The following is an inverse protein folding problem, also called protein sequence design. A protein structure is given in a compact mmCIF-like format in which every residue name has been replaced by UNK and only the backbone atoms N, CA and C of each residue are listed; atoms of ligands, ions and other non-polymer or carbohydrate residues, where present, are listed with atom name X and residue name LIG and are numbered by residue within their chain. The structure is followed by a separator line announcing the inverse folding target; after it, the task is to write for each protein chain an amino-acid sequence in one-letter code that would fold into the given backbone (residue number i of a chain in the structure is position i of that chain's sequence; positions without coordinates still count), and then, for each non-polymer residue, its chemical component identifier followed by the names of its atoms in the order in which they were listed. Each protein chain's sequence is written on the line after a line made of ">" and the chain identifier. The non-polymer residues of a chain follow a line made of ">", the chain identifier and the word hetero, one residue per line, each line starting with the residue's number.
data_IF_758954636436
#
_entry.id   IF_758954636436
#
_cell.length_a   1.000
_cell.length_b   1.000
_cell.length_c   1.000
_cell.angle_alpha   90.00
_cell.angle_beta   90.00
_cell.angle_gamma   90.00
#
_symmetry.space_group_name_H-M   'P 1'
#
loop_
_entity.id
_entity.type
_entity.pdbx_description
1 polymer ?
#
# COMPACT_ATOMS: atom_id res chain seq x y z
N UNK A 1 -40.94 -47.46 -15.87
CA UNK A 1 -41.31 -45.82 -15.36
C UNK A 1 -40.17 -45.69 -15.47
N UNK A 2 -39.36 -44.62 -16.09
CA UNK A 2 -37.91 -44.10 -15.94
C UNK A 2 -38.01 -43.04 -15.07
N UNK A 3 -37.14 -42.79 -13.72
CA UNK A 3 -36.49 -41.65 -13.86
C UNK A 3 -34.82 -42.11 -12.76
N UNK A 4 -34.39 -42.19 -12.97
CA UNK A 4 -33.29 -40.95 -12.67
C UNK A 4 -33.80 -39.91 -11.52
N UNK A 5 -32.23 -39.79 -10.39
CA UNK A 5 -31.33 -38.92 -10.71
C UNK A 5 -30.35 -39.23 -10.06
N UNK A 6 -28.83 -39.52 -10.41
CA UNK A 6 -27.48 -39.23 -9.61
C UNK A 6 -27.62 -37.84 -9.19
N UNK A 7 -27.75 -37.61 -7.87
CA UNK A 7 -27.38 -36.08 -7.27
C UNK A 7 -26.53 -36.57 -6.21
N UNK A 8 -25.75 -35.90 -5.66
CA UNK A 8 -24.47 -35.15 -6.47
C UNK A 8 -23.04 -35.19 -5.11
N UNK A 9 -22.67 -35.98 -5.58
CA UNK A 9 -20.99 -35.99 -4.76
C UNK A 9 -20.72 -35.08 -4.62
N UNK A 10 -20.86 -33.26 -4.41
CA UNK A 10 -20.39 -32.25 -4.49
C UNK A 10 -20.64 -31.73 -3.35
N UNK A 11 -19.62 -31.81 -2.20
CA UNK A 11 -18.60 -30.29 -1.83
C UNK A 11 -17.64 -30.90 -1.27
N UNK A 12 -16.52 -31.54 -2.30
CA UNK A 12 -14.98 -30.80 -1.84
C UNK A 12 -14.95 -29.37 -2.44
N UNK A 13 -15.20 -28.92 -1.22
CA UNK A 13 -14.85 -27.31 -1.39
C UNK A 13 -13.25 -27.64 -1.70
N UNK A 14 -12.56 -27.45 -2.33
CA UNK A 14 -11.55 -27.34 -2.74
C UNK A 14 -11.68 -25.80 -2.68
N UNK A 15 -11.36 -25.11 -1.34
CA UNK A 15 -10.76 -23.70 -1.69
C UNK A 15 -9.34 -23.30 -2.38
N UNK A 16 -9.26 -22.88 -3.31
CA UNK A 16 -8.19 -22.58 -4.02
C UNK A 16 -7.80 -21.56 -2.88
N UNK A 17 -6.81 -21.71 -2.04
CA UNK A 17 -5.28 -21.70 -1.31
C UNK A 17 -4.81 -21.59 -2.96
N UNK A 18 -4.78 -19.69 -2.93
CA UNK A 18 -3.71 -19.14 -3.84
C UNK A 18 -2.09 -19.28 -3.04
N UNK A 19 -1.98 -20.48 -3.14
CA UNK A 19 -0.40 -20.85 -2.63
C UNK A 19 0.65 -19.97 -3.03
N UNK A 20 1.09 -18.91 -3.10
CA UNK A 20 1.63 -18.19 -3.53
C UNK A 20 3.02 -19.21 -3.87
N UNK A 21 3.45 -19.36 -5.09
CA UNK A 21 4.62 -20.44 -5.33
C UNK A 21 5.71 -19.97 -4.34
N UNK A 22 6.58 -20.95 -4.35
CA UNK A 22 7.77 -20.44 -3.39
C UNK A 22 8.60 -19.25 -4.70
N UNK A 23 8.63 -19.18 -6.16
CA UNK A 23 9.45 -18.43 -6.74
C UNK A 23 8.62 -17.01 -6.31
N UNK A 24 6.68 -17.09 -6.53
CA UNK A 24 6.61 -15.86 -6.39
C UNK A 24 6.91 -14.96 -4.72
N UNK A 25 6.99 -15.34 -3.52
CA UNK A 25 7.61 -15.50 -2.53
C UNK A 25 8.84 -15.02 -2.36
N UNK A 26 9.58 -15.61 -3.35
CA UNK A 26 11.09 -15.53 -2.85
C UNK A 26 10.96 -14.20 -4.06
N UNK A 27 10.08 -14.13 -5.13
CA UNK A 27 10.36 -12.49 -6.22
C UNK A 27 9.52 -11.27 -5.51
N UNK A 28 8.71 -11.45 -4.49
CA UNK A 28 8.45 -10.31 -3.81
C UNK A 28 8.97 -10.23 -2.83
N UNK A 29 10.11 -11.12 -2.07
CA UNK A 29 10.80 -11.23 -1.19
C UNK A 29 11.91 -9.96 -1.84
N UNK A 30 12.21 -10.02 -2.92
CA UNK A 30 13.33 -9.35 -3.55
C UNK A 30 13.39 -8.41 -3.73
N UNK A 31 11.52 -7.78 -3.99
CA UNK A 31 11.15 -6.48 -4.75
C UNK A 31 10.94 -5.50 -3.10
N UNK A 32 11.00 -6.64 -2.14
CA UNK A 32 10.89 -5.42 -0.58
C UNK A 32 11.98 -5.35 -0.16
N UNK A 33 13.42 -5.68 -0.52
CA UNK A 33 14.32 -5.65 0.22
C UNK A 33 15.14 -4.72 -0.56
N UNK A 34 15.41 -3.50 0.23
CA UNK A 34 16.72 -2.57 -0.14
C UNK A 34 18.52 -2.77 -0.67
N UNK A 35 18.42 -4.22 -0.08
CA UNK A 35 19.90 -4.79 -0.59
C UNK A 35 19.60 -5.58 -1.80
N UNK A 36 18.95 -5.61 -1.96
CA UNK A 36 18.63 -6.59 -3.24
C UNK A 36 18.37 -6.14 -4.51
N UNK A 37 19.67 -6.07 -5.59
CA UNK A 37 18.99 -5.26 -6.78
C UNK A 37 17.97 -4.84 -7.31
N UNK A 38 17.58 -6.11 -7.23
CA UNK A 38 15.82 -6.26 -7.76
C UNK A 38 15.12 -5.04 -7.38
N UNK A 39 15.27 -4.51 -5.89
CA UNK A 39 14.35 -3.27 -5.62
C UNK A 39 14.31 -2.00 -6.16
N UNK A 40 16.07 -1.83 -7.25
CA UNK A 40 15.82 -0.15 -7.71
C UNK A 40 15.80 -0.25 -9.18
N UNK A 41 15.66 -1.91 -9.75
CA UNK A 41 15.50 -2.09 -11.05
C UNK A 41 13.78 -1.51 -11.29
N UNK A 42 13.29 -2.23 -10.44
CA UNK A 42 11.88 -2.22 -10.35
C UNK A 42 11.51 -1.00 -9.54
N UNK A 43 12.02 0.19 -9.76
CA UNK A 43 11.77 1.55 -9.72
C UNK A 43 12.79 2.41 -10.65
N UNK A 44 12.87 1.56 -11.99
CA UNK A 44 13.63 2.53 -12.93
C UNK A 44 15.05 2.81 -12.36
N UNK A 45 15.85 2.87 -11.30
CA UNK A 45 17.18 2.69 -11.02
C UNK A 45 18.19 1.29 -11.41
N UNK A 46 19.00 2.06 -12.63
CA UNK A 46 19.64 0.65 -12.91
C UNK A 46 20.90 0.65 -11.99
N UNK A 47 21.36 1.15 -11.27
CA UNK A 47 21.96 0.12 -10.18
C UNK A 47 21.90 1.06 -8.91
N UNK A 48 22.47 -0.07 -7.96
CA UNK A 48 22.11 0.79 -6.04
C UNK A 48 22.76 1.51 -5.98
N UNK A 49 22.38 3.00 -5.58
CA UNK A 49 23.41 3.95 -4.99
C UNK A 49 24.27 3.55 -3.81
N UNK A 50 25.78 4.18 -4.23
CA UNK A 50 26.91 4.06 -3.11
C UNK A 50 26.53 4.30 -2.03
N UNK A 51 25.54 5.04 -1.23
CA UNK A 51 25.12 6.27 -0.02
C UNK A 51 24.34 5.26 0.46
N UNK A 52 23.09 4.05 -0.50
CA UNK A 52 21.49 4.09 -0.01
C UNK A 52 21.84 3.85 1.31
N UNK A 53 23.27 3.52 2.02
CA UNK A 53 22.91 2.58 3.64
C UNK A 53 23.87 3.85 4.64
N UNK A 54 24.26 4.71 3.81
CA UNK A 54 24.97 5.89 4.90
C UNK A 54 23.66 6.70 5.17
N UNK A 55 22.94 6.32 5.88
CA UNK A 55 22.25 7.25 7.08
C UNK A 55 22.67 8.59 7.03
N UNK A 56 22.86 9.71 6.37
CA UNK A 56 23.20 10.80 6.77
C UNK A 56 22.13 11.02 6.84
N UNK A 57 21.33 10.64 7.48
CA UNK A 57 19.86 11.39 8.33
C UNK A 57 20.32 12.54 7.97
N UNK A 58 20.24 13.25 6.45
CA UNK A 58 19.63 14.51 6.87
C UNK A 58 18.75 15.31 7.42
N UNK A 59 19.42 15.63 9.01
CA UNK A 59 18.61 16.40 9.96
C UNK A 59 16.98 17.37 8.59
N UNK A 60 15.78 16.90 9.43
CA UNK A 60 14.74 17.22 9.16
C UNK A 60 14.85 18.44 7.79
N UNK A 61 14.12 18.05 6.81
CA UNK A 61 14.03 20.44 6.44
C UNK A 61 13.23 20.82 7.06
N UNK A 62 13.67 21.94 6.80
CA UNK A 62 14.11 22.62 7.73
C UNK A 62 12.73 23.43 8.27
N UNK A 63 11.83 22.81 8.70
CA UNK A 63 10.29 22.86 8.71
C UNK A 63 10.19 24.22 9.89
N UNK A 64 9.39 25.32 8.96
CA UNK A 64 9.22 25.96 9.74
C UNK A 64 8.15 25.98 10.60
N UNK A 65 7.95 26.42 11.96
CA UNK A 65 6.43 26.51 12.69
C UNK A 65 5.85 26.46 11.31
N UNK A 66 5.41 27.36 10.36
CA UNK A 66 4.41 27.45 9.44
C UNK A 66 4.23 26.27 8.84
N UNK A 67 4.94 26.27 8.59
CA UNK A 67 5.49 24.65 7.22
C UNK A 67 4.94 23.79 7.88
N UNK A 68 4.55 23.31 9.50
CA UNK A 68 4.12 22.14 10.43
C UNK A 68 2.60 22.66 10.54
N UNK A 69 2.39 24.01 11.31
CA UNK A 69 0.69 24.39 11.30
C UNK A 69 0.02 24.18 9.80
N UNK A 70 0.73 24.29 8.71
CA UNK A 70 0.07 24.39 7.71
C UNK A 70 -0.59 23.05 7.17
N UNK A 71 0.79 21.98 7.34
CA UNK A 71 0.16 20.46 7.08
C UNK A 71 -0.70 20.17 8.59
N UNK A 72 -0.60 20.27 9.67
CA UNK A 72 -1.37 20.06 10.53
C UNK A 72 -2.86 20.75 10.28
N UNK A 73 -2.89 21.77 9.80
CA UNK A 73 -4.44 22.31 9.03
C UNK A 73 -5.11 21.44 7.90
N UNK A 74 -4.15 20.89 7.06
CA UNK A 74 -4.44 20.01 5.99
C UNK A 74 -5.02 18.75 6.64
N UNK A 75 -4.40 18.04 7.60
CA UNK A 75 -4.90 17.00 8.23
C UNK A 75 -5.87 17.06 9.39
N UNK A 76 -6.08 17.83 9.34
CA UNK A 76 -7.42 18.10 10.49
C UNK A 76 -8.49 18.33 10.29
N UNK A 77 -9.45 16.99 9.39
CA UNK A 77 -10.72 17.02 9.44
C UNK A 77 -11.42 17.95 9.91
N UNK A 78 -11.53 18.16 11.13
CA UNK A 78 -12.48 19.41 11.79
C UNK A 78 -12.24 20.84 12.18
N UNK A 79 -10.69 21.03 10.70
CA UNK A 79 -10.27 22.36 10.30
C UNK A 79 -11.71 23.23 9.74
N UNK A 80 -12.16 24.75 9.84
CA UNK A 80 -13.20 24.91 9.59
C UNK A 80 -13.11 25.45 7.87
N UNK A 81 -11.65 25.59 7.72
CA UNK A 81 -11.28 25.64 6.47
C UNK A 81 -11.77 24.39 5.38
N UNK A 82 -11.94 23.19 5.85
CA UNK A 82 -12.46 22.16 5.52
C UNK A 82 -14.08 22.05 5.13
N UNK A 83 -14.23 22.73 5.86
CA UNK A 83 -16.08 22.38 6.14
C UNK A 83 -16.62 23.27 4.72
N UNK A 84 -17.28 22.05 3.80
CA UNK A 84 -18.24 22.94 3.31
C UNK A 84 -19.20 24.03 3.52
N UNK A 85 -19.29 24.84 2.91
CA UNK A 85 -20.38 25.77 3.64
C UNK A 85 -21.85 25.00 4.13
N UNK A 86 -21.53 25.13 5.49
CA UNK A 86 -23.22 24.86 5.84
C UNK A 86 -24.29 25.33 5.13
N UNK A 87 -24.77 24.58 4.54
CA UNK A 87 -26.31 25.19 3.98
C UNK A 87 -27.10 25.41 4.66
N UNK A 88 -27.41 26.91 4.78
CA UNK A 88 -27.74 27.87 6.03
C UNK A 88 -29.22 27.04 6.11
N UNK A 89 -30.01 26.42 6.47
CA UNK A 89 -31.26 25.43 6.67
C UNK A 89 -31.77 26.73 6.57
N UNK A 90 -32.85 27.32 6.13
CA UNK A 90 -34.19 28.41 6.25
C UNK A 90 -34.69 27.85 6.58
N UNK A 91 -35.21 28.39 7.92
CA UNK A 91 -36.17 27.88 8.75
C UNK A 91 -37.44 28.87 8.26
#
# INVERSE_FOLDING_TARGET
>A
MYVAVLSCLTFLRFGIQATMSQKDLNNHSNQLNPNNPTFYKSRGISERPSDWDTKEYKSSPNYTQADLNNHANQLNPNNPLYQPPQSKGNK
#
